data_IF_623841551645
#
_entry.id   IF_623841551645
#
_cell.length_a   1.000
_cell.length_b   1.000
_cell.length_c   1.000
_cell.angle_alpha   90.00
_cell.angle_beta   90.00
_cell.angle_gamma   90.00
#
_symmetry.space_group_name_H-M   'P 1'
#
loop_
_entity.id
_entity.type
_entity.pdbx_description
1 polymer ?
#
# COMPACT_ATOMS: atom_id res chain seq x y z
N UNK A 1 6.09 9.74 8.77
CA UNK A 1 6.57 8.87 7.66
C UNK A 1 5.22 9.27 7.13
N UNK A 2 5.52 8.93 6.11
CA UNK A 2 4.74 8.85 4.72
C UNK A 2 4.65 7.64 4.21
N UNK A 3 3.30 7.31 3.99
CA UNK A 3 3.59 5.97 3.18
C UNK A 3 2.08 5.54 2.43
N UNK A 4 2.64 4.96 1.30
CA UNK A 4 1.56 4.65 0.59
C UNK A 4 0.99 3.32 0.42
N UNK A 5 0.22 2.82 0.41
CA UNK A 5 -0.77 1.71 0.37
C UNK A 5 -1.10 1.18 -1.16
N UNK A 6 -1.04 0.56 -1.37
CA UNK A 6 -1.93 -0.20 -2.95
C UNK A 6 -2.49 -1.01 -2.51
N UNK A 7 -3.95 -0.67 -3.16
CA UNK A 7 -4.63 -1.57 -2.79
C UNK A 7 -5.52 -1.39 -1.58
N UNK A 8 -6.99 -0.95 -1.98
CA UNK A 8 -8.14 -0.88 -0.39
C UNK A 8 -9.32 -2.38 -0.58
N UNK A 9 -8.48 -3.75 -0.64
CA UNK A 9 -8.90 -4.84 -0.20
C UNK A 9 -8.67 -4.90 1.39
N UNK A 10 -9.00 -5.58 2.21
CA UNK A 10 -9.13 -5.98 3.41
C UNK A 10 -7.78 -5.98 4.39
N UNK A 11 -6.35 -6.75 3.67
CA UNK A 11 -5.50 -6.29 4.02
C UNK A 11 -4.86 -4.83 3.56
N UNK A 12 -5.59 -4.08 2.76
CA UNK A 12 -5.02 -2.39 2.68
C UNK A 12 -5.42 -1.42 3.83
N UNK A 13 -6.97 -2.02 3.58
CA UNK A 13 -7.76 -0.99 4.78
C UNK A 13 -7.65 -1.72 6.24
N UNK A 14 -6.95 -2.80 6.36
CA UNK A 14 -6.22 -3.10 7.96
C UNK A 14 -4.97 -2.09 7.96
N UNK A 15 -3.87 -2.40 7.18
CA UNK A 15 -3.06 -1.44 7.24
C UNK A 15 -2.80 -0.15 7.24
N UNK A 16 -4.12 0.48 6.44
CA UNK A 16 -3.98 1.68 6.61
C UNK A 16 -4.58 2.13 7.75
N UNK A 17 -5.58 1.40 8.66
CA UNK A 17 -5.97 2.02 9.61
C UNK A 17 -5.07 1.62 10.93
N UNK A 18 -4.13 1.06 10.90
CA UNK A 18 -3.40 0.44 12.12
C UNK A 18 -1.87 1.66 11.74
N UNK A 19 -1.73 2.27 10.71
CA UNK A 19 -0.89 3.04 10.35
C UNK A 19 -1.21 4.44 10.09
N UNK A 20 -2.23 4.86 10.44
CA UNK A 20 -2.68 6.26 10.40
C UNK A 20 -2.95 6.43 11.21
N UNK A 21 -2.45 6.02 12.88
CA UNK A 21 -2.77 6.57 13.59
C UNK A 21 -1.26 6.95 13.92
N UNK A 22 -0.15 6.73 13.17
CA UNK A 22 1.60 7.58 13.90
C UNK A 22 2.08 8.13 12.53
N UNK A 23 1.35 7.84 11.23
CA UNK A 23 1.78 8.35 10.40
C UNK A 23 1.13 8.85 9.36
N UNK A 24 1.78 9.89 8.41
CA UNK A 24 0.40 9.78 7.00
C UNK A 24 0.31 8.85 5.87
N UNK A 25 -0.58 8.27 5.69
CA UNK A 25 -1.22 7.09 4.93
C UNK A 25 -1.89 8.05 3.81
N UNK A 26 -1.24 7.88 2.38
CA UNK A 26 -2.34 7.05 1.25
C UNK A 26 -2.50 5.84 1.11
N UNK A 27 -3.22 5.66 -0.11
CA UNK A 27 -4.14 4.72 -0.38
C UNK A 27 -4.56 5.00 -1.99
N UNK A 28 -3.50 4.10 -2.69
CA UNK A 28 -4.20 4.32 -4.33
C UNK A 28 -4.88 2.83 -4.83
N UNK A 29 -5.78 3.42 -5.11
CA UNK A 29 -7.03 1.90 -5.46
C UNK A 29 -8.01 2.66 -6.95
N UNK A 30 -7.86 1.83 -7.60
CA UNK A 30 -8.52 1.72 -8.90
C UNK A 30 -10.34 1.62 -8.78
N UNK A 31 -10.05 0.99 -8.38
CA UNK A 31 -12.07 0.37 -7.75
C UNK A 31 -12.64 1.44 -6.77
N UNK A 32 -13.95 3.01 -7.09
CA UNK A 32 -13.85 3.44 -6.01
C UNK A 32 -14.98 3.22 -5.22
N UNK A 33 -15.33 1.98 -5.33
CA UNK A 33 -16.22 0.80 -4.46
C UNK A 33 -15.46 0.42 -3.34
N UNK A 34 -14.08 -0.17 -3.46
CA UNK A 34 -13.16 -0.10 -2.02
C UNK A 34 -12.80 1.05 -1.76
N UNK A 35 -12.43 2.15 -2.20
CA UNK A 35 -12.38 3.21 -1.60
C UNK A 35 -13.00 3.68 -0.27
N UNK A 36 -14.08 3.19 -0.22
CA UNK A 36 -15.61 3.78 0.51
C UNK A 36 -15.02 3.40 2.13
N UNK A 37 -14.32 2.58 2.48
CA UNK A 37 -13.34 2.04 3.49
C UNK A 37 -12.86 2.30 3.97
N UNK A 38 -11.66 3.64 2.70
CA UNK A 38 -10.89 4.31 3.66
C UNK A 38 -11.37 5.63 4.53
N UNK A 39 -11.47 5.44 5.45
CA UNK A 39 -11.70 7.13 6.06
C UNK A 39 -10.53 7.78 6.67
N UNK A 40 -9.29 7.39 6.99
CA UNK A 40 -8.49 7.75 7.94
C UNK A 40 -6.85 8.43 6.73
N UNK A 41 -7.23 8.35 5.92
CA UNK A 41 -5.96 8.53 4.95
C UNK A 41 -6.57 9.22 3.52
N UNK A 42 -5.06 9.78 3.16
CA UNK A 42 -5.40 10.15 1.47
C UNK A 42 -6.27 9.28 0.52
N UNK A 43 -7.12 9.57 -0.19
CA UNK A 43 -7.61 8.68 -1.26
C UNK A 43 -7.03 8.92 -3.03
N UNK A 44 -5.93 8.24 -3.21
CA UNK A 44 -5.69 8.52 -4.55
C UNK A 44 -5.98 7.95 -5.33
N UNK A 45 -6.49 8.12 -6.84
CA UNK A 45 -6.91 7.46 -7.69
C UNK A 45 -6.07 6.94 -8.54
N UNK A 46 -5.01 8.23 -9.26
CA UNK A 46 -4.21 7.91 -10.44
C UNK A 46 -2.82 7.89 -9.99
N UNK A 47 -1.79 7.12 -10.73
CA UNK A 47 -0.94 7.23 -10.15
C UNK A 47 0.42 8.25 -9.78
N UNK A 48 -0.26 9.14 -11.24
CA UNK A 48 0.20 11.02 -10.92
C UNK A 48 0.43 11.29 -9.74
N UNK A 49 -1.16 11.05 -8.93
CA UNK A 49 -1.09 11.63 -7.29
C UNK A 49 0.24 11.13 -6.52
N UNK A 50 0.73 10.35 -6.92
CA UNK A 50 1.91 9.61 -5.93
C UNK A 50 2.84 10.57 -5.90
N UNK A 51 3.13 11.32 -7.20
CA UNK A 51 4.41 12.31 -7.04
C UNK A 51 3.72 13.70 -5.76
N UNK A 52 3.40 13.90 -6.25
CA UNK A 52 3.04 14.75 -5.13
C UNK A 52 2.73 14.15 -3.65
N UNK A 53 2.40 13.41 -3.43
CA UNK A 53 2.45 12.89 -1.95
C UNK A 53 4.16 12.11 -1.14
N UNK A 54 4.70 11.72 -2.39
CA UNK A 54 6.80 11.77 -1.79
C UNK A 54 6.66 10.58 -0.61
N UNK A 55 6.41 9.60 -1.03
CA UNK A 55 5.75 8.37 0.07
C UNK A 55 7.56 7.62 -0.27
N UNK A 56 7.63 7.64 1.28
CA UNK A 56 8.81 6.73 2.05
C UNK A 56 9.18 5.33 2.44
N UNK A 57 7.65 4.69 2.37
CA UNK A 57 7.61 3.62 1.71
C UNK A 57 6.23 3.15 1.41
N UNK A 58 6.72 2.60 0.61
CA UNK A 58 5.14 1.82 -0.52
C UNK A 58 5.16 0.23 0.15
N UNK A 59 3.64 -0.13 0.71
CA UNK A 59 3.05 -1.44 0.58
C UNK A 59 2.65 -1.83 -0.26
N UNK A 60 2.75 -2.68 -1.43
CA UNK A 60 1.65 -3.52 -2.08
C UNK A 60 0.73 -4.66 -1.28
N UNK A 61 -0.54 -3.96 -1.24
CA UNK A 61 -1.45 -5.20 -1.00
C UNK A 61 -2.48 -5.65 -1.64
N UNK A 62 -2.00 -5.48 -2.97
CA UNK A 62 -2.82 -6.00 -4.21
C UNK A 62 -2.83 -7.23 -4.34
N UNK A 63 -3.22 -8.44 -5.06
CA UNK A 63 -3.30 -9.60 -5.42
C UNK A 63 -2.15 -9.97 -5.88
N UNK A 64 -1.39 -10.90 -5.75
CA UNK A 64 -0.15 -11.34 -6.35
C UNK A 64 -0.39 -11.28 -7.93
N UNK A 65 -1.26 -11.21 -8.97
CA UNK A 65 -1.08 -11.54 -9.95
C UNK A 65 -1.35 -9.79 -10.71
N UNK A 66 -1.71 -8.91 -9.60
CA UNK A 66 -1.68 -7.53 -10.41
C UNK A 66 -0.39 -6.66 -9.31
N UNK A 67 0.36 -7.19 -8.74
CA UNK A 67 1.71 -6.81 -7.96
C UNK A 67 2.60 -6.23 -8.98
N UNK A 68 2.81 -7.00 -9.76
CA UNK A 68 4.01 -5.82 -10.49
C UNK A 68 3.62 -5.14 -11.85
N UNK A 69 2.85 -5.21 -12.24
CA UNK A 69 1.47 -4.12 -12.84
C UNK A 69 1.31 -2.93 -11.26
N UNK A 70 1.05 -3.30 -10.20
CA UNK A 70 0.56 -2.21 -9.46
C UNK A 70 1.97 -1.26 -9.19
N UNK A 71 3.35 -1.60 -9.24
CA UNK A 71 4.44 -0.97 -8.62
C UNK A 71 5.14 -0.67 -10.34
N UNK A 72 5.05 -1.15 -10.96
CA UNK A 72 5.43 -0.27 -13.01
C UNK A 72 4.29 0.82 -12.86
N UNK A 73 2.96 0.99 -12.24
CA UNK A 73 2.28 2.02 -12.18
C UNK A 73 2.97 2.92 -11.17
N UNK A 74 2.94 3.29 -10.39
CA UNK A 74 3.44 4.34 -9.49
C UNK A 74 4.89 4.14 -9.31
N UNK A 75 6.65 3.45 -9.86
CA UNK A 75 7.87 3.70 -10.29
C UNK A 75 7.74 5.25 -10.62
N UNK A 76 7.64 5.19 -11.31
CA UNK A 76 8.10 6.59 -11.94
C UNK A 76 7.91 7.98 -11.50
N UNK A 77 7.05 7.71 -10.42
CA UNK A 77 6.71 8.72 -9.37
C UNK A 77 7.37 8.77 -7.99
N UNK A 78 7.93 7.35 -7.92
CA UNK A 78 8.20 7.03 -6.66
C UNK A 78 9.95 8.22 -6.37
N UNK A 79 10.18 8.74 -5.11
CA UNK A 79 11.39 9.09 -4.74
C UNK A 79 12.76 7.87 -4.80
N UNK A 80 14.05 8.58 -5.42
CA UNK A 80 15.22 7.69 -4.96
C UNK A 80 15.21 7.00 -3.03
N UNK A 81 14.52 7.61 -2.37
CA UNK A 81 14.79 7.00 -0.99
C UNK A 81 13.99 6.13 -0.36
N UNK A 82 12.89 6.13 -1.44
CA UNK A 82 11.52 5.35 -1.37
C UNK A 82 11.83 3.74 -0.83
N UNK A 83 11.27 2.71 0.14
CA UNK A 83 11.54 1.84 0.70
C UNK A 83 10.27 1.02 -0.48
N UNK A 84 10.10 -0.10 -0.43
CA UNK A 84 8.97 -0.67 -1.19
C UNK A 84 8.73 -1.77 -0.78
N UNK A 85 7.99 -2.16 -0.51
CA UNK A 85 7.52 -3.84 0.71
C UNK A 85 6.36 -4.49 0.12
N UNK A 86 6.21 -5.56 0.07
CA UNK A 86 5.14 -6.36 -0.50
C UNK A 86 4.66 -7.77 0.84
N UNK A 87 3.25 -7.44 0.55
CA UNK A 87 2.55 -8.10 1.59
C UNK A 87 2.41 -9.62 1.69
N UNK A 88 2.35 -9.82 0.52
CA UNK A 88 2.71 -11.19 0.15
C UNK A 88 4.04 -11.74 0.96
N UNK A 89 5.13 -11.42 0.58
CA UNK A 89 6.16 -11.57 2.03
C UNK A 89 5.95 -11.88 2.68
N UNK A 90 4.75 -10.54 3.92
CA UNK A 90 4.73 -10.44 4.97
C UNK A 90 3.81 -11.80 5.22
N UNK A 91 2.90 -12.03 4.79
CA UNK A 91 2.52 -13.07 4.82
C UNK A 91 3.31 -14.71 4.89
N UNK A 92 4.17 -14.91 4.14
CA UNK A 92 5.02 -15.95 3.57
C UNK A 92 5.62 -15.90 5.21
N UNK A 93 6.49 -15.02 5.68
CA UNK A 93 7.35 -14.98 6.70
C UNK A 93 6.25 -14.78 7.64
N UNK A 94 4.88 -14.54 8.31
CA UNK A 94 3.94 -14.55 9.38
C UNK A 94 3.75 -16.59 9.24
N UNK A 95 3.34 -16.88 7.95
CA UNK A 95 2.75 -18.49 7.83
C UNK A 95 3.98 -19.39 8.51
N UNK A 96 5.22 -19.22 7.86
CA UNK A 96 6.52 -19.84 8.53
C UNK A 96 6.30 -19.47 9.90
N UNK A 97 6.62 -18.45 10.61
CA UNK A 97 6.53 -18.60 11.99
C UNK A 97 5.43 -19.34 12.90
N UNK A 98 4.08 -19.37 12.39
CA UNK A 98 2.87 -20.11 12.62
C UNK A 98 3.46 -21.90 12.53
N UNK A 99 4.05 -22.11 11.76
CA UNK A 99 4.32 -23.37 11.49
C UNK A 99 5.30 -23.83 12.74
N UNK A 100 6.37 -23.24 12.63
CA UNK A 100 7.14 -23.22 13.73
C UNK A 100 7.60 -23.51 15.33
N UNK A 101 6.43 -22.68 15.58
CA UNK A 101 5.46 -22.77 17.04
C UNK A 101 4.29 -23.75 16.95
#
# INVERSE_FOLDING_TARGET
>A
MKILILGAGKMGSFFTDLLSFEHEVAVLESDPKRMRFIYNALRLQKPEEVAEFKPELVINCVTLSYTIEAFKSVMPYLQPYCIISDIASVKTLLKEFYETC
#
